data_IF_997735758156
#
_entry.id   IF_997735758156
#
_cell.length_a   1.000
_cell.length_b   1.000
_cell.length_c   1.000
_cell.angle_alpha   90.00
_cell.angle_beta   90.00
_cell.angle_gamma   90.00
#
_symmetry.space_group_name_H-M   'P 1'
#
loop_
_entity.id
_entity.type
_entity.pdbx_description
1 polymer ?
#
# COMPACT_ATOMS: atom_id res chain seq x y z
N UNK A 1 4.14 19.13 -11.64
CA UNK A 1 2.91 19.15 -11.20
C UNK A 1 2.13 18.32 -10.30
N UNK A 2 1.25 19.51 -9.28
CA UNK A 2 0.87 18.95 -7.80
C UNK A 2 -0.39 17.77 -7.79
N UNK A 3 -0.38 16.91 -7.10
CA UNK A 3 -1.82 16.38 -6.44
C UNK A 3 -1.69 16.13 -5.61
N UNK A 4 -2.78 16.15 -4.60
CA UNK A 4 -2.84 15.80 -3.40
C UNK A 4 -2.95 13.89 -3.20
N UNK A 5 -2.14 13.66 -3.16
CA UNK A 5 -2.24 11.96 -2.21
C UNK A 5 -2.98 11.79 -0.40
N UNK A 6 -3.65 11.24 -0.48
CA UNK A 6 -3.82 9.97 1.03
C UNK A 6 -3.75 8.82 0.87
N UNK A 7 -2.82 8.35 2.12
CA UNK A 7 -2.72 6.98 2.57
C UNK A 7 -3.38 6.72 3.66
N UNK A 8 -4.44 5.74 3.59
CA UNK A 8 -5.44 5.53 4.23
C UNK A 8 -4.98 4.30 5.40
N UNK A 9 -4.42 4.37 6.34
CA UNK A 9 -3.60 3.15 7.28
C UNK A 9 -4.41 3.01 8.70
N UNK A 10 -4.11 1.81 8.92
CA UNK A 10 -5.46 0.96 10.03
C UNK A 10 -5.05 2.02 11.04
N UNK A 11 -4.07 2.74 11.30
CA UNK A 11 -3.59 3.45 12.51
C UNK A 11 -3.35 5.09 12.46
N UNK A 12 -4.43 5.76 11.19
CA UNK A 12 -3.89 7.01 10.80
C UNK A 12 -3.46 6.79 9.85
N UNK A 13 -4.54 8.21 9.14
CA UNK A 13 -4.79 8.78 7.58
C UNK A 13 -4.02 9.85 7.52
N UNK A 14 -3.12 9.41 6.62
CA UNK A 14 -1.63 10.62 6.29
C UNK A 14 -2.00 11.16 4.93
N UNK A 15 -1.83 12.41 4.61
CA UNK A 15 -1.70 13.11 3.41
C UNK A 15 -0.97 14.07 3.24
N UNK A 16 -1.12 15.02 1.85
CA UNK A 16 0.03 15.67 1.35
C UNK A 16 0.07 16.43 0.25
N UNK A 17 0.11 17.05 -0.27
CA UNK A 17 0.31 17.50 -1.74
C UNK A 17 1.63 16.85 -1.69
N UNK A 18 1.80 16.27 -3.20
CA UNK A 18 2.56 15.25 -3.99
C UNK A 18 3.32 16.06 -5.46
N UNK A 19 4.53 16.40 -5.48
CA UNK A 19 5.35 16.82 -6.76
C UNK A 19 5.58 15.86 -7.54
N UNK A 20 4.71 15.16 -8.71
CA UNK A 20 4.72 14.48 -9.09
C UNK A 20 5.84 14.34 -10.16
N UNK A 21 6.82 15.41 -10.66
CA UNK A 21 8.15 15.47 -11.09
C UNK A 21 9.49 14.95 -10.50
N UNK A 22 9.27 15.01 -8.86
CA UNK A 22 10.10 14.52 -8.30
C UNK A 22 9.63 13.12 -7.61
N UNK A 23 8.13 12.94 -7.38
CA UNK A 23 8.29 11.76 -6.70
C UNK A 23 7.66 11.55 -5.58
N UNK A 24 8.04 12.88 -5.04
CA UNK A 24 7.99 12.97 -3.95
C UNK A 24 6.98 13.81 -3.03
N UNK A 25 7.15 14.48 -1.83
CA UNK A 25 5.53 15.04 -1.18
C UNK A 25 6.68 16.63 -1.17
N UNK A 26 5.40 17.40 -1.74
CA UNK A 26 5.84 18.46 -1.97
C UNK A 26 6.10 19.60 -0.41
N UNK A 27 4.85 18.80 0.01
CA UNK A 27 4.92 19.83 1.78
C UNK A 27 5.34 18.60 3.28
N UNK A 28 5.65 18.76 4.34
CA UNK A 28 5.16 17.69 5.24
C UNK A 28 4.14 16.85 5.36
N UNK A 29 3.79 15.73 5.45
CA UNK A 29 2.44 15.03 5.51
C UNK A 29 1.76 16.12 6.97
N UNK A 30 0.49 15.74 6.79
CA UNK A 30 -0.38 15.93 8.02
C UNK A 30 -1.02 14.42 8.27
N UNK A 31 -1.24 13.77 9.38
CA UNK A 31 -1.70 13.11 10.08
C UNK A 31 -2.69 13.21 10.97
N UNK A 32 -4.00 12.53 10.74
CA UNK A 32 -5.05 12.38 11.56
C UNK A 32 -5.21 11.02 12.17
N UNK A 33 -5.45 10.59 13.10
CA UNK A 33 -6.06 9.24 13.42
C UNK A 33 -7.23 8.08 12.85
N UNK A 34 -6.95 7.50 12.46
CA UNK A 34 -8.16 6.85 11.80
C UNK A 34 -9.35 6.16 12.93
N UNK A 35 -10.40 6.62 12.72
CA UNK A 35 -11.05 6.29 13.86
C UNK A 35 -11.54 4.82 14.30
N UNK A 36 -12.09 4.52 15.30
CA UNK A 36 -12.72 3.08 15.75
C UNK A 36 -14.00 3.13 16.01
N UNK A 37 -14.72 2.59 15.75
CA UNK A 37 -14.64 1.80 14.39
C UNK A 37 -14.41 2.52 13.04
N UNK A 38 -13.31 1.89 11.94
CA UNK A 38 -12.94 2.44 11.11
C UNK A 38 -13.90 2.47 10.11
N UNK A 39 -15.51 3.39 10.22
CA UNK A 39 -16.53 3.13 9.07
C UNK A 39 -16.51 4.17 8.21
N UNK A 40 -16.88 3.64 6.63
CA UNK A 40 -17.14 4.70 5.78
C UNK A 40 -17.29 5.98 6.22
N UNK A 41 -18.04 6.93 6.99
CA UNK A 41 -18.05 7.97 7.40
C UNK A 41 -16.99 8.47 7.99
N UNK A 42 -16.87 7.88 9.37
CA UNK A 42 -15.62 7.87 9.98
C UNK A 42 -14.10 8.82 9.24
N UNK A 43 -14.02 7.34 7.90
CA UNK A 43 -13.10 7.47 7.74
C UNK A 43 -12.88 9.05 6.68
N UNK A 44 -14.10 9.18 5.52
CA UNK A 44 -14.19 10.14 4.62
C UNK A 44 -13.80 11.40 5.64
N UNK A 45 -14.39 11.55 7.30
CA UNK A 45 -13.96 12.90 8.21
C UNK A 45 -12.71 12.89 8.25
N UNK A 46 -12.06 11.84 8.26
CA UNK A 46 -10.68 12.04 8.38
C UNK A 46 -9.62 12.26 7.40
N UNK A 47 -10.20 11.65 6.08
CA UNK A 47 -9.60 12.43 5.18
C UNK A 47 -10.01 13.60 4.64
N UNK A 48 -11.55 14.34 5.03
CA UNK A 48 -11.40 15.53 4.93
C UNK A 48 -10.36 16.33 5.67
N UNK A 49 -10.70 16.49 7.24
CA UNK A 49 -9.63 16.72 8.13
C UNK A 49 -8.36 16.91 7.29
N UNK A 50 -7.55 15.91 6.42
CA UNK A 50 -6.18 16.02 6.09
C UNK A 50 -6.33 16.80 5.14
N UNK A 51 -7.40 16.80 4.40
CA UNK A 51 -7.67 17.78 2.95
C UNK A 51 -7.59 19.20 3.22
N UNK A 52 -8.51 19.82 4.15
CA UNK A 52 -9.20 20.98 4.72
C UNK A 52 -7.93 21.64 5.56
N UNK A 53 -6.67 20.99 6.23
CA UNK A 53 -5.05 21.52 7.00
C UNK A 53 -4.53 22.18 5.50
N UNK A 54 -4.56 21.94 4.39
CA UNK A 54 -3.84 22.23 3.34
C UNK A 54 -4.79 23.41 2.45
N UNK A 55 -6.08 22.76 2.92
CA UNK A 55 -6.84 24.17 1.98
C UNK A 55 -6.99 23.84 0.25
N UNK A 56 -6.52 22.35 0.70
CA UNK A 56 -6.04 22.16 -1.08
C UNK A 56 -7.89 21.79 -2.34
N UNK A 57 -7.61 22.10 -3.28
CA UNK A 57 -9.34 22.30 -4.03
C UNK A 57 -8.56 21.35 -5.23
N UNK A 58 -7.76 20.65 -5.54
CA UNK A 58 -7.68 19.99 -6.90
C UNK A 58 -7.89 18.34 -6.70
N UNK A 59 -7.44 17.74 -8.02
CA UNK A 59 -7.68 16.15 -7.96
C UNK A 59 -6.92 15.62 -6.41
N UNK A 60 -7.77 14.65 -6.07
CA UNK A 60 -7.40 14.05 -4.77
C UNK A 60 -6.95 12.32 -5.41
N UNK A 61 -6.09 11.60 -4.78
CA UNK A 61 -5.69 10.15 -4.31
C UNK A 61 -5.59 10.06 -3.31
N UNK A 62 -6.41 8.30 -3.05
CA UNK A 62 -6.98 8.22 -1.92
C UNK A 62 -6.23 6.30 -2.25
N UNK A 63 -5.78 6.01 -1.26
CA UNK A 63 -5.18 4.71 -0.55
C UNK A 63 -6.37 4.05 -0.26
N UNK A 64 -6.40 2.83 -0.59
CA UNK A 64 -7.61 1.83 0.68
C UNK A 64 -7.59 1.09 0.94
N UNK A 65 -7.33 0.07 2.15
CA UNK A 65 -6.76 -0.87 2.50
C UNK A 65 -7.46 -2.18 2.16
N UNK A 66 -7.55 -2.40 1.00
CA UNK A 66 -8.73 -3.87 0.57
C UNK A 66 -8.79 -3.62 -1.27
N UNK A 67 -9.45 -4.22 -2.00
CA UNK A 67 -9.40 -4.45 -3.12
C UNK A 67 -10.71 -3.15 -3.50
N UNK A 68 -10.36 -2.55 -4.53
CA UNK A 68 -11.24 -1.38 -5.60
C UNK A 68 -11.76 -1.78 -6.73
N UNK A 69 -12.74 -2.35 -6.94
CA UNK A 69 -13.07 -2.60 -8.49
C UNK A 69 -13.63 -1.42 -9.24
N UNK A 70 -14.37 -1.80 -10.39
CA UNK A 70 -14.95 -0.74 -11.14
C UNK A 70 -14.78 0.67 -10.86
N UNK A 71 -12.97 1.19 -10.78
CA UNK A 71 -12.88 2.20 -10.24
C UNK A 71 -13.08 3.12 -8.87
N UNK A 72 -14.00 2.18 -8.14
CA UNK A 72 -14.23 2.70 -7.37
C UNK A 72 -14.69 1.99 -5.60
N UNK A 73 -15.61 0.97 -5.96
CA UNK A 73 -16.12 -0.21 -5.52
C UNK A 73 -15.42 -0.78 -4.84
N UNK A 74 -15.54 -0.59 -3.16
CA UNK A 74 -14.51 -1.38 -2.21
C UNK A 74 -15.53 -3.03 -2.35
N UNK A 75 -14.65 -4.10 -2.33
CA UNK A 75 -14.99 -5.52 -2.59
C UNK A 75 -14.20 -5.91 -0.97
N UNK A 76 -13.24 -6.21 -0.25
CA UNK A 76 -12.53 -6.30 0.51
C UNK A 76 -12.18 -5.55 2.13
N UNK A 77 -12.60 -5.71 3.12
CA UNK A 77 -12.36 -4.79 4.13
C UNK A 77 -12.10 -5.59 5.91
N UNK A 78 -10.84 -6.70 5.64
CA UNK A 78 -9.73 -6.86 5.90
C UNK A 78 -9.68 -6.55 7.55
N UNK A 79 -9.07 -5.33 7.18
CA UNK A 79 -8.39 -4.50 8.00
C UNK A 79 -9.13 -3.23 8.50
N UNK A 80 -10.49 -2.99 7.95
CA UNK A 80 -11.38 -1.52 8.44
C UNK A 80 -12.51 -2.41 8.91
N UNK A 81 -13.61 -1.59 9.06
CA UNK A 81 -15.62 -1.70 9.07
C UNK A 81 -15.98 -2.78 7.99
N UNK A 82 -16.70 -3.88 8.01
CA UNK A 82 -17.40 -4.20 6.75
C UNK A 82 -18.22 -3.65 6.16
N UNK A 83 -18.78 -2.49 6.90
CA UNK A 83 -19.58 -2.08 5.72
C UNK A 83 -19.08 -0.93 4.65
N UNK A 84 -17.71 -1.35 4.60
CA UNK A 84 -17.11 -0.65 3.32
C UNK A 84 -17.38 -1.82 2.25
N UNK A 85 -18.22 -3.00 2.29
CA UNK A 85 -18.10 -3.78 1.08
C UNK A 85 -19.32 -3.25 0.54
N UNK A 86 -18.97 -3.09 -0.76
CA UNK A 86 -19.82 -2.66 -1.78
C UNK A 86 -20.26 -1.07 -1.79
N UNK A 87 -19.36 -0.44 -0.91
CA UNK A 87 -19.67 0.80 -0.85
C UNK A 87 -18.84 1.59 -2.22
N UNK A 88 -19.34 2.57 -2.89
CA UNK A 88 -18.65 3.44 -3.92
C UNK A 88 -17.84 4.43 -2.89
N UNK A 89 -16.74 4.05 -3.00
CA UNK A 89 -15.95 5.04 -1.89
C UNK A 89 -15.38 6.33 -3.01
N UNK A 90 -15.65 6.27 -4.58
CA UNK A 90 -15.41 7.79 -5.19
C UNK A 90 -16.71 8.78 -5.11
N UNK A 91 -17.93 7.88 -4.95
CA UNK A 91 -19.09 8.99 -4.72
C UNK A 91 -18.97 9.72 -3.29
N UNK A 92 -18.38 8.49 -2.17
CA UNK A 92 -18.95 8.67 -0.75
C UNK A 92 -17.61 10.19 -0.38
N UNK A 93 -16.26 9.62 -0.89
CA UNK A 93 -15.28 10.72 -0.69
C UNK A 93 -15.65 11.99 -1.53
N UNK A 94 -16.21 11.93 -2.52
CA UNK A 94 -16.46 13.25 -3.65
C UNK A 94 -17.56 14.16 -2.76
N UNK A 95 -18.05 13.42 -1.97
CA UNK A 95 -19.22 14.23 -1.63
C UNK A 95 -18.83 14.74 -0.31
N UNK A 96 -18.23 13.77 0.52
CA UNK A 96 -17.54 14.66 1.78
C UNK A 96 -16.57 15.56 1.62
N UNK A 97 -15.97 15.70 0.44
CA UNK A 97 -14.69 16.98 -0.30
C UNK A 97 -15.50 17.94 -1.07
N UNK A 98 -17.16 18.00 -0.98
CA UNK A 98 -17.57 19.07 -1.72
C UNK A 98 -17.50 18.98 -3.19
N UNK A 99 -17.23 17.73 -4.01
CA UNK A 99 -17.46 17.83 -5.18
C UNK A 99 -16.03 17.64 -5.94
N UNK A 100 -15.04 17.61 -5.01
CA UNK A 100 -13.47 17.25 -5.12
C UNK A 100 -13.21 15.61 -6.71
N UNK A 101 -12.72 16.20 -7.70
CA UNK A 101 -12.41 14.63 -8.56
C UNK A 101 -11.47 13.82 -7.19
N UNK A 102 -12.03 12.17 -6.95
CA UNK A 102 -11.19 11.40 -6.76
C UNK A 102 -10.86 10.39 -7.16
N UNK A 103 -9.59 9.32 -6.83
CA UNK A 103 -9.62 8.11 -7.51
C UNK A 103 -9.04 7.39 -5.72
N UNK A 104 -9.49 6.53 -5.99
CA UNK A 104 -9.53 5.51 -4.87
C UNK A 104 -8.81 3.87 -5.41
N UNK A 105 -7.33 3.76 -5.03
CA UNK A 105 -6.98 2.69 -5.34
C UNK A 105 -6.34 1.84 -4.09
N UNK A 106 -6.34 0.51 -4.30
CA UNK A 106 -5.33 -0.15 -3.11
C UNK A 106 -4.03 0.85 -2.61
N UNK A 107 -3.79 0.35 -1.31
CA UNK A 107 -3.04 1.02 -0.71
C UNK A 107 -1.22 0.30 -1.45
N UNK A 108 -1.68 -1.37 -1.27
CA UNK A 108 -0.21 -1.81 -1.80
C UNK A 108 -0.16 -1.35 -3.45
N UNK A 109 -0.81 -1.32 -4.64
CA UNK A 109 -1.17 -1.14 -5.94
C UNK A 109 -0.43 0.49 -5.81
N UNK A 110 -0.94 1.30 -5.00
CA UNK A 110 -0.68 2.58 -5.21
C UNK A 110 1.13 2.31 -4.64
N UNK A 111 1.91 2.04 -3.80
CA UNK A 111 2.61 1.90 -3.22
C UNK A 111 3.65 1.02 -4.32
N UNK A 112 3.50 0.16 -4.87
CA UNK A 112 4.26 -0.31 -5.87
C UNK A 112 4.08 0.21 -7.53
N UNK A 113 3.07 1.03 -7.87
CA UNK A 113 3.17 1.94 -8.94
C UNK A 113 4.18 3.14 -8.76
N UNK A 114 3.95 3.75 -7.44
CA UNK A 114 5.39 4.88 -6.84
C UNK A 114 6.85 4.13 -7.00
N UNK A 115 6.90 3.00 -6.54
CA UNK A 115 8.43 2.00 -6.83
C UNK A 115 8.77 2.09 -7.87
N UNK A 116 7.66 1.74 -8.55
CA UNK A 116 8.13 1.23 -10.26
C UNK A 116 8.32 2.60 -11.07
N UNK A 117 8.16 3.65 -10.80
CA UNK A 117 8.17 4.81 -11.05
C UNK A 117 9.32 5.71 -10.36
N UNK A 118 9.63 6.08 -9.55
CA UNK A 118 10.37 6.50 -8.73
C UNK A 118 11.33 5.54 -7.71
N UNK A 119 11.36 4.47 -7.08
CA UNK A 119 12.23 4.00 -6.25
C UNK A 119 12.78 2.29 -7.05
N UNK A 120 12.59 1.40 -6.49
CA UNK A 120 13.32 0.54 -6.32
C UNK A 120 13.12 -0.66 -7.67
N UNK A 121 11.96 0.02 -8.48
CA UNK A 121 11.30 -1.05 -9.59
C UNK A 121 11.87 -0.22 -10.50
N UNK A 122 12.48 0.82 -10.45
CA UNK A 122 12.57 1.95 -11.85
C UNK A 122 13.46 1.28 -12.59
N UNK A 123 12.95 0.91 -14.39
CA UNK A 123 13.96 0.56 -15.32
C UNK A 123 13.63 -1.16 -15.08
N UNK A 124 12.95 -1.46 -14.27
CA UNK A 124 12.60 -3.34 -14.27
C UNK A 124 11.96 -3.74 -15.21
N UNK A 125 12.03 -4.85 -15.96
CA UNK A 125 11.20 -5.34 -16.61
C UNK A 125 10.64 -6.62 -16.33
N UNK A 126 9.97 -7.78 -17.07
CA UNK A 126 9.82 -8.68 -16.15
C UNK A 126 8.67 -8.94 -15.13
N UNK A 127 8.33 -10.01 -14.41
CA UNK A 127 7.49 -9.89 -13.62
C UNK A 127 8.27 -9.54 -12.14
N UNK A 128 7.87 -8.24 -11.62
CA UNK A 128 8.45 -7.51 -10.68
C UNK A 128 6.68 -7.60 -9.49
N UNK A 129 7.26 -7.62 -7.88
CA UNK A 129 6.02 -8.12 -6.81
C UNK A 129 6.66 -7.07 -5.78
N UNK A 130 6.14 -6.33 -5.19
CA UNK A 130 6.04 -5.12 -4.35
C UNK A 130 5.01 -6.04 -3.19
N UNK A 131 5.76 -6.26 -1.64
CA UNK A 131 4.90 -6.50 -0.78
C UNK A 131 5.40 -5.78 0.10
N UNK A 132 4.61 -5.57 1.23
CA UNK A 132 4.27 -4.80 1.84
C UNK A 132 4.14 -5.63 3.20
N UNK A 133 4.91 -5.23 3.80
CA UNK A 133 4.28 -5.98 5.47
C UNK A 133 4.03 -5.00 6.98
N UNK A 134 3.03 -4.80 7.25
CA UNK A 134 2.21 -4.09 8.14
C UNK A 134 1.61 -5.03 9.20
N UNK A 135 0.38 -4.35 9.19
CA UNK A 135 -0.95 -4.98 9.88
C UNK A 135 -0.95 -6.49 9.36
N UNK A 136 -1.15 -6.22 7.73
CA UNK A 136 -1.20 -7.33 6.90
C UNK A 136 -0.23 -7.50 6.22
N UNK A 137 0.11 -8.62 5.04
CA UNK A 137 0.65 -8.23 4.02
C UNK A 137 -0.14 -7.68 2.77
N UNK A 138 0.24 -6.64 2.74
CA UNK A 138 -0.36 -6.06 0.69
C UNK A 138 0.96 -6.58 -0.31
N UNK A 139 0.27 -6.47 -1.87
CA UNK A 139 1.05 -6.97 -2.89
C UNK A 139 0.37 -5.95 -3.98
N UNK A 140 1.52 -5.63 -4.81
CA UNK A 140 1.02 -5.47 -5.88
C UNK A 140 2.45 -6.08 -6.81
N UNK A 141 1.48 -6.48 -8.30
CA UNK A 141 2.10 -7.38 -9.31
C UNK A 141 1.90 -6.82 -10.44
N UNK A 142 3.51 -6.56 -10.85
CA UNK A 142 3.81 -5.88 -12.45
C UNK A 142 4.86 -7.31 -13.16
N UNK A 143 3.62 -6.66 -14.43
CA UNK A 143 4.44 -7.63 -15.77
C UNK A 143 4.70 -6.63 -16.61
N UNK A 144 5.68 -6.24 -16.68
CA UNK A 144 6.42 -5.33 -17.72
C UNK A 144 6.34 -4.17 -17.31
N UNK A 145 6.59 -3.71 -16.31
CA UNK A 145 6.21 -2.06 -15.75
C UNK A 145 4.73 -2.72 -15.52
N UNK A 146 3.43 -2.65 -16.18
CA UNK A 146 2.40 -2.97 -15.79
C UNK A 146 1.41 -3.11 -14.87
N UNK A 147 0.78 -3.01 -14.26
CA UNK A 147 0.40 -3.07 -12.71
C UNK A 147 -0.49 -3.87 -13.01
N UNK A 148 -0.93 -5.25 -12.44
CA UNK A 148 -1.64 -6.30 -12.54
C UNK A 148 -2.82 -6.00 -11.31
N UNK A 149 -3.94 -5.64 -11.16
CA UNK A 149 -4.43 -4.60 -9.79
C UNK A 149 -5.24 -5.94 -9.04
N UNK A 150 -5.13 -5.22 -7.73
CA UNK A 150 -5.77 -5.85 -6.85
C UNK A 150 -5.13 -7.50 -6.20
N UNK A 151 -3.88 -7.66 -6.60
CA UNK A 151 -3.33 -9.11 -5.91
C UNK A 151 -3.08 -8.94 -4.81
N UNK A 152 -3.95 -9.85 -3.77
CA UNK A 152 -4.52 -10.17 -2.57
C UNK A 152 -2.84 -11.71 -1.95
N UNK A 153 -1.90 -10.72 -2.42
CA UNK A 153 -0.83 -12.56 -2.06
C UNK A 153 -0.77 -12.76 -0.54
N UNK A 154 -1.26 -11.65 -0.19
CA UNK A 154 -1.07 -11.81 1.94
C UNK A 154 -2.33 -13.02 2.22
N UNK A 155 -3.22 -13.76 1.63
CA UNK A 155 -4.16 -14.17 1.92
C UNK A 155 -3.85 -15.90 1.27
N UNK A 156 -2.57 -15.46 0.50
CA UNK A 156 -2.39 -17.00 0.32
C UNK A 156 -2.16 -18.13 1.10
N UNK A 157 -2.95 -19.74 1.51
CA UNK A 157 -2.70 -20.30 2.48
C UNK A 157 -1.21 -21.00 1.80
N UNK A 158 -0.48 -21.12 3.31
CA UNK A 158 0.56 -21.61 3.60
C UNK A 158 0.53 -22.53 4.78
N UNK A 159 0.33 -23.55 4.75
CA UNK A 159 0.40 -24.76 6.08
C UNK A 159 -1.00 -24.46 6.91
N UNK A 160 -1.50 -24.15 6.16
CA UNK A 160 -3.01 -24.65 6.84
C UNK A 160 -3.58 -22.77 7.21
N UNK A 161 -2.66 -21.84 7.16
CA UNK A 161 -2.78 -20.54 7.35
C UNK A 161 -2.67 -19.62 6.43
N UNK A 162 -3.47 -18.24 6.53
CA UNK A 162 -3.51 -17.18 5.49
C UNK A 162 -1.57 -16.82 6.11
N UNK A 163 -1.41 -16.38 4.75
CA UNK A 163 0.57 -15.94 5.12
C UNK A 163 0.49 -14.74 6.25
N UNK A 164 -0.49 -14.07 6.36
CA UNK A 164 -0.23 -12.37 6.71
C UNK A 164 -0.26 -12.89 8.07
N UNK A 165 -0.83 -13.81 8.89
CA UNK A 165 -1.17 -14.53 9.96
C UNK A 165 0.36 -14.85 10.53
N UNK A 166 1.04 -15.07 9.79
CA UNK A 166 2.72 -16.15 10.31
C UNK A 166 3.76 -14.81 9.80
N UNK A 167 3.76 -13.84 8.38
CA UNK A 167 4.91 -13.44 7.92
C UNK A 167 4.48 -11.74 8.17
N UNK A 168 3.50 -11.32 8.34
CA UNK A 168 3.00 -9.89 8.63
C UNK A 168 4.37 -9.34 9.59
N UNK A 169 4.35 -7.99 9.99
CA UNK A 169 5.08 -7.04 11.13
C UNK A 169 4.44 -7.89 12.31
N UNK A 170 3.01 -7.25 12.12
CA UNK A 170 2.05 -7.58 13.16
C UNK A 170 2.46 -9.07 13.92
N UNK A 171 2.51 -10.15 13.02
CA UNK A 171 2.57 -11.31 13.13
C UNK A 171 3.83 -11.39 14.12
N UNK A 172 5.01 -10.89 13.69
CA UNK A 172 6.34 -10.57 14.18
C UNK A 172 6.02 -10.22 15.69
N UNK A 173 5.40 -8.91 15.70
CA UNK A 173 5.37 -8.66 17.06
C UNK A 173 4.26 -9.40 18.01
N UNK A 174 3.26 -9.69 17.73
CA UNK A 174 2.24 -10.55 18.58
C UNK A 174 2.91 -12.19 19.25
N UNK A 175 3.85 -12.54 18.34
CA UNK A 175 4.94 -13.84 18.41
C UNK A 175 6.15 -13.44 19.34
N UNK A 176 6.08 -12.51 19.52
CA UNK A 176 7.41 -12.03 20.27
C UNK A 176 9.28 -12.36 19.55
N UNK A 177 8.94 -12.11 17.68
CA UNK A 177 9.91 -12.86 17.41
C UNK A 177 11.35 -12.02 16.96
N UNK A 178 12.60 -12.58 17.22
CA UNK A 178 13.57 -11.70 16.66
C UNK A 178 13.07 -11.63 15.25
N UNK A 179 14.41 -10.91 14.72
CA UNK A 179 14.59 -10.43 13.45
C UNK A 179 14.60 -11.70 12.33
N UNK A 180 15.93 -12.92 12.78
CA UNK A 180 15.84 -14.02 12.48
C UNK A 180 15.04 -14.54 11.75
N UNK A 181 14.16 -14.81 13.13
CA UNK A 181 12.94 -15.83 13.38
C UNK A 181 11.62 -15.51 12.18
N UNK A 182 11.66 -14.13 12.28
CA UNK A 182 10.69 -13.65 11.30
C UNK A 182 10.77 -13.75 9.87
N UNK A 183 12.05 -13.42 9.72
CA UNK A 183 12.76 -13.58 8.44
C UNK A 183 12.49 -14.53 7.64
N UNK A 184 13.02 -16.09 8.72
CA UNK A 184 12.66 -17.23 8.27
C UNK A 184 11.21 -17.60 7.52
N UNK A 185 9.83 -16.89 7.96
CA UNK A 185 8.70 -17.08 8.06
C UNK A 185 8.60 -16.31 6.64
N UNK A 186 9.27 -14.81 6.85
CA UNK A 186 9.17 -14.02 5.21
C UNK A 186 9.67 -15.03 4.22
N UNK A 187 11.07 -15.68 4.33
CA UNK A 187 11.59 -16.40 3.79
C UNK A 187 11.17 -17.98 2.55
N UNK A 188 9.71 -18.33 3.49
CA UNK A 188 8.96 -19.91 3.45
C UNK A 188 7.80 -18.75 3.01
N UNK A 189 7.26 -17.69 3.07
CA UNK A 189 6.24 -17.11 2.01
C UNK A 189 6.80 -16.59 0.73
N UNK A 190 8.01 -15.77 0.99
CA UNK A 190 8.79 -15.57 -0.49
C UNK A 190 9.23 -16.78 -1.60
N UNK A 191 9.68 -17.73 -1.05
CA UNK A 191 10.19 -19.04 -1.65
C UNK A 191 8.52 -19.67 -2.31
N UNK A 192 7.59 -19.39 -1.41
CA UNK A 192 6.40 -20.00 -2.26
C UNK A 192 5.53 -19.21 -3.64
N UNK A 193 5.87 -17.74 -3.18
CA UNK A 193 5.61 -16.48 -4.06
C UNK A 193 6.46 -16.63 -5.52
N UNK A 194 7.65 -17.43 -4.87
CA UNK A 194 9.09 -16.86 -6.13
C UNK A 194 8.16 -18.61 -6.92
N UNK A 195 7.90 -19.42 -6.19
CA UNK A 195 7.80 -20.83 -7.05
C UNK A 195 6.65 -20.56 -8.01
N UNK A 196 5.47 -19.90 -7.24
CA UNK A 196 4.30 -19.48 -7.91
C UNK A 196 4.84 -18.23 -9.38
N UNK A 197 5.57 -17.61 -9.05
CA UNK A 197 5.56 -16.36 -10.42
C UNK A 197 6.67 -16.22 -11.14
N UNK A 198 8.04 -16.76 -10.45
CA UNK A 198 9.13 -16.57 -10.63
C UNK A 198 9.56 -15.12 -10.76
N UNK A 199 9.43 -14.60 -10.14
CA UNK A 199 9.98 -12.48 -10.08
C UNK A 199 10.99 -12.76 -10.52
N UNK A 200 11.40 -11.68 -11.40
CA UNK A 200 12.57 -10.85 -11.32
C UNK A 200 13.14 -10.16 -10.36
N UNK A 201 12.35 -9.73 -9.71
CA UNK A 201 12.57 -8.80 -7.86
C UNK A 201 11.51 -9.13 -7.44
N UNK A 202 11.92 -8.69 -5.79
CA UNK A 202 10.77 -8.67 -5.02
C UNK A 202 11.10 -6.87 -4.28
N UNK A 203 10.43 -6.37 -4.05
CA UNK A 203 10.66 -5.06 -3.34
C UNK A 203 9.83 -5.03 -1.99
N UNK A 204 10.26 -5.06 -1.09
CA UNK A 204 10.02 -5.15 0.39
C UNK A 204 9.59 -3.88 1.07
N UNK A 205 8.37 -3.63 0.97
CA UNK A 205 7.53 -2.27 1.54
C UNK A 205 7.07 -2.15 2.80
N UNK A 206 6.32 -1.56 2.89
CA UNK A 206 5.94 -1.05 4.65
C UNK A 206 6.74 -1.04 5.52
N UNK A 207 6.46 -0.41 7.05
CA UNK A 207 7.67 0.17 7.76
C UNK A 207 8.76 -1.16 8.10
N UNK A 208 8.58 -2.11 7.69
CA UNK A 208 10.34 -2.78 7.69
C UNK A 208 10.84 -2.54 6.82
N UNK A 209 10.72 -1.92 5.55
CA UNK A 209 11.46 -1.48 4.79
C UNK A 209 12.73 -1.16 5.38
N UNK A 210 12.52 0.17 6.21
CA UNK A 210 13.53 0.81 6.82
C UNK A 210 14.37 0.13 7.97
N UNK A 211 14.49 -0.82 8.16
CA UNK A 211 14.76 -2.15 8.71
C UNK A 211 15.35 -3.41 8.16
N UNK A 212 15.79 -3.08 6.91
CA UNK A 212 16.13 -3.68 5.91
C UNK A 212 17.28 -4.64 6.64
N UNK A 213 17.93 -4.24 6.89
CA UNK A 213 19.58 -4.44 8.04
C UNK A 213 19.67 -5.56 8.60
N UNK A 214 18.59 -5.21 9.29
CA UNK A 214 18.26 -6.15 10.54
C UNK A 214 18.17 -7.70 9.90
N UNK A 215 17.38 -8.13 8.93
CA UNK A 215 16.09 -9.04 8.52
C UNK A 215 16.71 -9.56 6.92
N UNK A 216 17.02 -8.63 6.14
CA UNK A 216 17.64 -9.41 4.57
C UNK A 216 18.78 -10.19 4.77
N UNK A 217 19.37 -9.80 5.71
CA UNK A 217 20.66 -11.26 5.48
C UNK A 217 20.22 -12.18 5.83
N UNK A 218 19.05 -12.50 6.42
CA UNK A 218 18.65 -13.41 7.03
C UNK A 218 18.07 -14.51 5.79
N UNK A 219 17.41 -13.69 4.80
CA UNK A 219 16.78 -14.10 4.26
C UNK A 219 17.31 -15.31 3.11
N UNK A 220 17.74 -16.69 2.61
CA UNK A 220 18.22 -17.14 2.28
C UNK A 220 17.88 -18.24 0.90
N UNK A 221 18.17 -18.51 -0.12
CA UNK A 221 17.60 -19.17 -1.07
C UNK A 221 16.64 -18.85 -1.94
N UNK A 222 16.08 -17.58 -1.95
CA UNK A 222 15.66 -16.71 -2.75
C UNK A 222 16.26 -16.07 -4.00
N UNK A 223 16.09 -16.90 -5.75
CA UNK A 223 16.63 -16.54 -6.76
C UNK A 223 15.82 -15.15 -7.14
N UNK A 224 15.10 -14.45 -6.85
CA UNK A 224 14.63 -13.16 -6.95
C UNK A 224 15.34 -12.24 -6.12
N UNK A 225 15.77 -10.94 -7.01
CA UNK A 225 16.61 -9.76 -6.53
C UNK A 225 15.44 -9.51 -5.19
N UNK A 226 15.75 -9.35 -3.93
CA UNK A 226 15.22 -8.87 -3.15
C UNK A 226 16.02 -7.48 -2.73
N UNK A 227 14.52 -6.41 -1.99
CA UNK A 227 15.32 -5.29 -2.00
C UNK A 227 14.52 -4.23 -1.16
N UNK A 228 14.59 -3.55 -0.25
CA UNK A 228 13.80 -2.66 0.35
C UNK A 228 13.31 -1.63 -0.62
N UNK A 229 11.83 -1.47 -0.58
CA UNK A 229 11.36 -0.10 -1.13
C UNK A 229 11.72 1.13 -0.78
N UNK A 230 12.43 2.00 -1.47
CA UNK A 230 12.71 3.23 -1.47
C UNK A 230 12.06 4.76 -1.01
N UNK A 231 11.06 4.61 -1.18
CA UNK A 231 9.77 5.24 -1.08
C UNK A 231 9.51 5.12 0.42
N UNK A 232 9.59 4.35 0.70
CA UNK A 232 9.08 3.65 2.37
C UNK A 232 7.81 3.84 2.57
N UNK A 233 7.34 5.11 3.71
CA UNK A 233 6.11 5.16 3.99
C UNK A 233 5.33 6.55 3.03
N UNK A 234 6.13 7.03 2.48
CA UNK A 234 5.44 7.85 1.04
C UNK A 234 5.31 7.09 -0.17
N UNK A 235 5.34 6.12 -0.36
CA UNK A 235 4.96 5.57 -1.30
C UNK A 235 3.24 5.54 -1.71
N UNK A 236 2.56 5.14 -0.51
CA UNK A 236 1.12 5.18 -1.01
C UNK A 236 0.50 6.26 -1.13
N UNK A 237 1.05 7.24 -0.75
CA UNK A 237 0.61 8.73 -0.63
C UNK A 237 0.86 9.20 -2.39
N UNK A 238 2.17 8.92 -3.11
CA UNK A 238 2.97 9.31 -3.95
C UNK A 238 2.30 8.39 -4.74
N UNK A 239 2.05 7.33 -4.63
CA UNK A 239 1.20 6.49 -5.77
C UNK A 239 -0.16 6.95 -6.31
N UNK A 240 -0.95 6.91 -4.90
CA UNK A 240 -2.73 7.99 -4.79
C UNK A 240 -2.57 8.92 -5.82
N UNK A 241 -1.53 9.79 -5.81
CA UNK A 241 -1.34 11.21 -6.44
C UNK A 241 -1.13 11.00 -8.05
N UNK A 242 -0.42 9.62 -8.21
CA UNK A 242 -0.36 9.59 -9.62
C UNK A 242 -1.25 8.87 -10.23
N UNK A 243 -2.04 8.44 -9.89
CA UNK A 243 -3.12 7.82 -9.78
C UNK A 243 -4.55 8.49 -9.73
N UNK A 244 -4.29 9.24 -10.02
CA UNK A 244 -5.31 10.54 -9.60
C UNK A 244 -4.53 11.54 -10.52
N UNK A 245 -3.80 11.60 -11.07
CA UNK A 245 -3.27 12.37 -12.18
C UNK A 245 -3.31 11.70 -13.61
N UNK A 246 -3.28 10.59 -13.80
CA UNK A 246 -3.94 9.58 -15.16
C UNK A 246 -5.60 9.80 -15.26
N UNK A 247 -6.17 10.36 -14.54
CA UNK A 247 -7.49 10.06 -15.00
C UNK A 247 -8.28 11.86 -14.52
N UNK A 248 -7.23 12.82 -14.78
CA UNK A 248 -7.66 14.42 -14.22
C UNK A 248 -7.42 15.02 -15.69
#
# INVERSE_FOLDING_TARGET
MQIFGVDIGGSGIKGAPVDLDRGDLAQERCKVLTPHPATPDGVADGVKQVIDHFGWTGPVGLTFPGVVTDGATVRTAANVDKSWIDTDARALFGDRLGGLPVTVVNDADAAGVAEMQFGAGRGRGGTVILLTFGTGIGSALFADGVLVPNTELGHLELGGHDAEHKASSKAKEDHDLSWEQWARRVQKYLAHVEMLFSPELFIIGGGVSRKADKFLHHIEGIKADIVPAQLQNNAGIVGAAMRAAQRS
#
